data_IF_997038102728
#
_entry.id   IF_997038102728
#
_cell.length_a   1.000
_cell.length_b   1.000
_cell.length_c   1.000
_cell.angle_alpha   90.00
_cell.angle_beta   90.00
_cell.angle_gamma   90.00
#
_symmetry.space_group_name_H-M   'P 1'
#
loop_
_entity.id
_entity.type
_entity.pdbx_description
1 polymer ?
#
# COMPACT_ATOMS: atom_id res chain seq x y z
N UNK A 1 -7.57 -12.62 -12.83
CA UNK A 1 -6.02 -12.74 -13.10
C UNK A 1 -5.28 -11.70 -12.53
N UNK A 2 -4.15 -11.74 -11.92
CA UNK A 2 -3.37 -10.52 -12.12
C UNK A 2 -2.75 -9.90 -13.55
N UNK A 3 -2.49 -9.06 -13.21
CA UNK A 3 -1.77 -7.85 -14.41
C UNK A 3 -0.68 -8.75 -14.94
N UNK A 4 0.03 -8.65 -15.81
CA UNK A 4 1.34 -9.10 -16.17
C UNK A 4 2.26 -8.89 -15.09
N UNK A 5 2.59 -7.60 -14.79
CA UNK A 5 3.79 -7.08 -14.23
C UNK A 5 3.06 -6.95 -12.27
N UNK A 6 1.80 -7.82 -12.32
CA UNK A 6 1.28 -7.39 -11.06
C UNK A 6 1.84 -8.99 -10.10
N UNK A 7 2.61 -8.72 -9.21
CA UNK A 7 3.14 -9.93 -8.40
C UNK A 7 2.40 -10.31 -7.29
N UNK A 8 1.88 -9.21 -6.25
CA UNK A 8 0.97 -9.28 -5.24
C UNK A 8 -0.12 -8.55 -5.48
N UNK A 9 -1.17 -8.61 -4.77
CA UNK A 9 -2.38 -7.64 -4.76
C UNK A 9 -3.31 -8.21 -3.47
N UNK A 10 -2.80 -7.47 -2.24
CA UNK A 10 -4.30 -7.66 -1.28
C UNK A 10 -4.96 -6.66 -1.01
N UNK A 11 -6.45 -6.85 -0.61
CA UNK A 11 -7.63 -5.94 -0.61
C UNK A 11 -7.85 -6.24 0.75
N UNK A 12 -8.96 -5.50 1.25
CA UNK A 12 -10.08 -6.07 2.42
C UNK A 12 -10.21 -4.52 2.88
N UNK A 13 -10.90 -4.29 4.27
CA UNK A 13 -12.13 -4.06 4.65
C UNK A 13 -11.36 -3.09 5.89
N UNK A 14 -10.12 -3.92 5.93
CA UNK A 14 -9.38 -3.30 7.16
C UNK A 14 -8.12 -3.32 6.93
N UNK A 15 -7.10 -2.51 7.37
CA UNK A 15 -5.67 -3.16 7.78
C UNK A 15 -5.13 -3.56 8.91
N UNK A 16 -6.15 -4.08 9.36
CA UNK A 16 -5.89 -4.51 11.04
C UNK A 16 -5.30 -5.86 10.93
N UNK A 17 -5.69 -6.85 9.68
CA UNK A 17 -5.74 -7.97 9.51
C UNK A 17 -4.21 -8.41 9.74
N UNK A 18 -3.88 -7.64 8.39
CA UNK A 18 -2.32 -7.69 8.29
C UNK A 18 -1.43 -6.81 9.40
N UNK A 19 -1.81 -5.87 9.93
CA UNK A 19 -1.30 -5.03 10.84
C UNK A 19 -1.13 -5.52 12.19
N UNK A 20 -1.83 -6.44 12.89
CA UNK A 20 -2.12 -6.61 13.96
C UNK A 20 -1.07 -7.59 14.61
N UNK A 21 -0.87 -8.33 13.88
CA UNK A 21 0.82 -9.18 14.19
C UNK A 21 1.90 -8.55 14.74
N UNK A 22 2.27 -7.48 13.37
CA UNK A 22 3.45 -6.58 13.70
C UNK A 22 3.01 -5.32 14.68
N UNK A 23 2.00 -4.76 14.75
CA UNK A 23 1.92 -3.91 15.68
C UNK A 23 1.34 -4.41 17.22
N UNK A 24 1.00 -5.46 17.69
CA UNK A 24 1.62 -6.11 18.63
C UNK A 24 2.50 -6.32 19.09
N UNK A 25 3.42 -6.33 18.96
CA UNK A 25 5.34 -5.84 19.38
C UNK A 25 5.09 -4.32 20.13
N UNK A 26 5.60 -3.72 21.37
CA UNK A 26 6.11 -2.79 21.35
C UNK A 26 7.15 -2.37 20.60
N UNK A 27 8.65 -3.00 20.80
CA UNK A 27 9.54 -2.71 20.01
C UNK A 27 9.36 -2.11 18.47
N UNK A 28 8.22 -2.20 17.90
CA UNK A 28 7.88 -1.94 16.42
C UNK A 28 6.53 -0.36 17.13
N UNK A 29 6.00 -0.47 17.72
CA UNK A 29 5.08 0.66 18.28
C UNK A 29 5.62 2.02 18.17
N UNK A 30 6.51 1.77 19.05
CA UNK A 30 7.00 2.70 20.46
C UNK A 30 8.23 3.98 19.02
N UNK A 31 9.04 2.86 18.14
CA UNK A 31 9.76 3.63 16.85
C UNK A 31 8.87 4.04 16.36
N UNK A 32 7.79 3.85 15.97
CA UNK A 32 6.44 4.22 14.90
C UNK A 32 6.05 6.12 15.71
N UNK A 33 5.40 5.51 16.85
CA UNK A 33 5.35 7.04 17.23
C UNK A 33 6.50 7.95 17.49
N UNK A 34 7.69 7.32 18.14
CA UNK A 34 8.66 8.44 18.35
C UNK A 34 9.44 9.02 17.05
N UNK A 35 9.26 8.24 15.76
CA UNK A 35 10.37 8.86 14.82
C UNK A 35 9.70 8.94 13.76
N UNK A 36 7.85 8.55 13.40
CA UNK A 36 7.26 8.66 12.54
C UNK A 36 5.57 9.61 13.23
N UNK A 37 6.01 9.55 14.06
CA UNK A 37 4.74 10.25 14.53
C UNK A 37 3.12 9.57 14.79
N UNK A 38 3.74 8.59 14.50
CA UNK A 38 2.34 6.91 14.73
C UNK A 38 1.85 6.63 15.49
N UNK A 39 1.10 7.63 16.85
CA UNK A 39 0.67 7.83 18.03
C UNK A 39 -0.52 6.39 17.44
N UNK A 40 -0.83 6.16 18.58
CA UNK A 40 -2.08 5.33 19.16
C UNK A 40 -3.39 5.58 18.00
N UNK A 41 -3.58 7.02 17.96
CA UNK A 41 -4.93 7.22 16.40
C UNK A 41 -4.79 7.53 15.55
N UNK A 42 -3.54 7.61 15.09
CA UNK A 42 -3.17 7.97 13.61
C UNK A 42 -2.99 5.82 13.28
N UNK A 43 -2.70 5.02 14.32
CA UNK A 43 -2.42 3.31 14.04
C UNK A 43 -3.93 3.15 13.84
N UNK A 44 -4.99 3.82 14.81
CA UNK A 44 -6.36 3.40 14.69
C UNK A 44 -6.88 3.79 13.46
N UNK A 45 -6.74 4.86 12.37
CA UNK A 45 -6.90 5.45 11.06
C UNK A 45 -6.70 4.34 10.46
N UNK A 46 -5.45 4.09 10.42
CA UNK A 46 -4.82 2.86 9.67
C UNK A 46 -5.43 2.06 9.39
N UNK A 47 -5.76 1.27 10.87
CA UNK A 47 -6.27 0.33 10.72
C UNK A 47 -7.51 -0.29 10.36
N UNK A 48 -8.32 0.76 10.41
CA UNK A 48 -9.90 0.57 10.49
C UNK A 48 -10.05 1.23 8.32
N UNK A 49 -9.28 1.58 7.98
CA UNK A 49 -9.51 1.84 6.53
C UNK A 49 -9.31 0.76 5.41
N UNK A 50 -10.43 1.55 4.62
CA UNK A 50 -10.12 -0.28 3.48
C UNK A 50 -8.97 0.32 2.73
N UNK A 51 -8.55 -0.84 2.02
CA UNK A 51 -7.46 -0.52 1.87
C UNK A 51 -7.07 -1.67 0.19
N UNK A 52 -6.39 -1.30 -0.74
CA UNK A 52 -5.72 -2.11 -1.56
C UNK A 52 -4.18 -2.12 -1.60
N UNK A 53 -3.27 -2.95 -1.14
CA UNK A 53 -1.90 -3.07 -1.41
C UNK A 53 -1.52 -3.84 -2.48
N UNK A 54 -0.66 -3.49 -2.91
CA UNK A 54 0.12 -4.09 -4.26
C UNK A 54 1.56 -4.13 -4.64
N UNK A 55 1.72 -5.38 -5.46
CA UNK A 55 3.40 -5.01 -5.39
C UNK A 55 3.75 -5.39 -6.99
N UNK A 56 4.24 -4.28 -7.58
CA UNK A 56 4.19 -4.74 -8.85
C UNK A 56 6.06 -5.28 -9.22
N UNK A 57 6.61 -5.93 -10.06
CA UNK A 57 7.65 -5.43 -10.62
C UNK A 57 8.11 -4.67 -11.32
N UNK A 58 9.53 -4.41 -11.12
CA UNK A 58 9.80 -3.21 -11.86
C UNK A 58 11.21 -3.75 -12.77
N UNK A 59 11.41 -3.04 -13.77
CA UNK A 59 12.37 -3.97 -14.79
C UNK A 59 13.67 -3.43 -14.79
N UNK A 60 13.45 -2.21 -14.44
CA UNK A 60 14.77 -1.40 -14.71
C UNK A 60 14.63 -0.39 -13.55
N UNK A 61 15.98 -0.12 -13.19
CA UNK A 61 16.49 0.71 -12.39
C UNK A 61 16.51 0.29 -10.66
N UNK A 62 17.16 0.58 -10.27
CA UNK A 62 17.54 0.60 -8.32
C UNK A 62 16.63 0.03 -7.50
N UNK A 63 14.88 -0.60 -7.94
CA UNK A 63 14.02 -1.17 -7.67
C UNK A 63 13.82 -2.48 -8.09
N UNK A 64 13.78 -3.49 -7.74
CA UNK A 64 13.11 -4.62 -8.40
C UNK A 64 11.25 -4.84 -8.38
N UNK A 65 10.97 -4.83 -7.62
CA UNK A 65 9.82 -4.16 -7.26
C UNK A 65 9.15 -2.95 -6.67
N UNK A 66 8.01 -2.80 -6.65
CA UNK A 66 7.42 -1.31 -6.49
C UNK A 66 6.51 -1.76 -5.46
N UNK A 67 5.88 -1.46 -4.44
CA UNK A 67 4.68 -1.20 -3.77
C UNK A 67 3.96 0.10 -3.57
N UNK A 68 2.32 -0.18 -3.41
CA UNK A 68 1.63 1.04 -3.69
C UNK A 68 0.56 0.13 -2.80
N UNK A 69 0.52 1.21 -1.67
CA UNK A 69 -0.98 1.26 -0.89
C UNK A 69 -1.79 2.10 -0.83
N UNK A 70 -3.10 2.18 -1.72
CA UNK A 70 -4.33 2.35 -1.63
C UNK A 70 -4.92 2.56 -0.53
N UNK A 71 -5.46 3.57 -0.10
CA UNK A 71 -6.69 3.34 1.45
C UNK A 71 -7.93 4.60 0.69
N UNK A 72 -9.35 3.69 1.05
CA UNK A 72 -10.34 4.68 0.72
C UNK A 72 -10.46 5.09 1.73
N UNK A 73 -10.09 6.66 1.93
CA UNK A 73 -9.81 7.90 3.45
C UNK A 73 -11.17 8.18 3.39
N UNK A 74 -12.57 8.25 2.20
CA UNK A 74 -14.21 8.51 2.45
C UNK A 74 -13.78 10.08 3.24
N UNK A 75 -14.73 10.69 4.05
CA UNK A 75 -14.75 11.31 5.21
C UNK A 75 -13.38 12.15 5.85
N UNK A 76 -12.64 11.03 6.00
CA UNK A 76 -11.67 11.10 7.11
C UNK A 76 -10.48 11.95 6.91
N UNK A 77 -10.40 12.26 5.48
CA UNK A 77 -9.75 13.19 4.44
C UNK A 77 -8.44 13.83 5.15
N UNK A 78 -9.48 14.72 6.01
CA UNK A 78 -8.71 15.88 7.05
C UNK A 78 -7.43 15.12 8.19
N UNK A 79 -8.30 14.23 8.45
CA UNK A 79 -7.07 13.46 9.80
C UNK A 79 -6.00 12.44 8.79
N UNK A 80 -6.34 12.37 7.59
CA UNK A 80 -5.42 11.50 6.89
C UNK A 80 -4.32 12.75 6.38
N UNK A 81 -4.34 14.13 6.21
CA UNK A 81 -3.80 14.94 5.52
C UNK A 81 -2.76 15.63 6.91
N UNK A 82 -3.02 15.26 8.37
CA UNK A 82 -2.94 15.63 9.41
C UNK A 82 -1.65 14.44 9.45
N UNK A 83 -1.90 13.60 9.13
CA UNK A 83 -0.83 12.22 9.60
C UNK A 83 -0.04 12.20 8.27
N UNK A 84 -0.03 12.85 7.16
CA UNK A 84 0.74 12.77 6.21
C UNK A 84 1.66 14.11 6.26
N UNK A 85 1.26 15.33 6.99
CA UNK A 85 2.18 16.33 7.52
C UNK A 85 3.15 16.65 8.38
N UNK A 86 2.96 15.46 9.74
CA UNK A 86 3.59 14.52 10.47
C UNK A 86 4.79 13.57 9.80
N UNK A 87 4.80 13.46 9.19
CA UNK A 87 5.59 12.30 7.92
C UNK A 87 6.62 13.23 7.30
N UNK A 88 6.38 14.43 6.90
CA UNK A 88 7.06 15.17 6.32
C UNK A 88 8.53 15.27 6.94
N UNK A 89 8.49 16.04 8.21
CA UNK A 89 9.59 16.35 8.94
C UNK A 89 10.94 14.85 9.02
N UNK A 90 10.13 14.08 9.49
CA UNK A 90 11.17 12.88 9.71
C UNK A 90 11.75 12.56 8.37
N UNK A 91 11.07 12.59 7.15
CA UNK A 91 11.54 12.17 6.01
C UNK A 91 12.54 13.08 5.64
N UNK A 92 12.61 14.48 5.97
CA UNK A 92 13.42 15.24 5.77
C UNK A 92 14.73 15.29 6.67
N UNK A 93 14.52 14.96 7.89
CA UNK A 93 15.28 14.59 8.93
C UNK A 93 16.39 13.22 8.69
N UNK A 94 15.95 12.30 8.02
CA UNK A 94 16.06 10.63 6.45
C UNK A 94 17.26 11.28 5.75
N UNK A 95 17.24 12.54 5.37
CA UNK A 95 18.03 13.15 4.09
C UNK A 95 17.20 13.03 2.80
N UNK A 96 16.17 12.75 2.96
CA UNK A 96 15.01 12.62 2.16
C UNK A 96 14.44 14.04 1.46
N UNK A 97 14.56 14.05 0.21
CA UNK A 97 13.91 15.62 -0.78
C UNK A 97 12.57 15.29 -0.89
N UNK A 98 11.67 16.09 -0.79
CA UNK A 98 10.43 16.59 -1.14
C UNK A 98 10.29 17.08 -2.32
N UNK A 99 10.13 16.38 -3.56
CA UNK A 99 10.28 17.04 -5.32
C UNK A 99 8.62 17.28 -5.11
N UNK A 100 7.75 17.18 -4.61
CA UNK A 100 6.42 17.52 -4.87
C UNK A 100 6.42 18.30 -5.78
N UNK A 101 5.63 18.67 -6.71
CA UNK A 101 5.58 19.48 -8.26
C UNK A 101 5.02 21.02 -7.15
N UNK A 102 6.05 22.29 -7.64
CA UNK A 102 5.40 23.53 -6.84
C UNK A 102 4.94 24.03 -7.72
N UNK A 103 3.32 24.45 -6.79
CA UNK A 103 2.39 24.88 -7.56
C UNK A 103 2.67 26.05 -8.14
N UNK A 104 2.76 26.15 -9.74
CA UNK A 104 2.84 27.02 -10.73
C UNK A 104 1.55 27.95 -10.55
N UNK A 105 0.94 28.04 -9.34
CA UNK A 105 -0.34 28.93 -9.36
C UNK A 105 -1.41 28.98 -8.27
N UNK A 106 -1.18 30.30 -7.62
CA UNK A 106 -2.08 30.07 -5.99
C UNK A 106 -3.15 29.35 -5.86
N UNK A 107 -4.33 29.42 -7.26
CA UNK A 107 -5.30 28.97 -6.86
C UNK A 107 -5.30 27.15 -6.84
N UNK A 108 -4.27 26.73 -7.66
CA UNK A 108 -3.50 25.47 -6.99
C UNK A 108 -2.82 25.36 -6.39
N UNK A 109 -2.49 25.97 -5.99
CA UNK A 109 -1.33 26.18 -4.02
C UNK A 109 -2.78 26.21 -3.23
N UNK A 110 -4.05 26.81 -3.32
CA UNK A 110 -4.95 26.93 -2.09
C UNK A 110 -5.46 25.33 -2.37
N UNK A 111 -6.04 24.63 -3.51
CA UNK A 111 -6.60 23.42 -3.90
C UNK A 111 -5.91 22.27 -3.06
N UNK A 112 -4.36 22.06 -3.40
CA UNK A 112 -3.82 21.20 -2.84
C UNK A 112 -2.84 21.59 -1.61
N UNK A 113 -3.43 22.73 -0.94
CA UNK A 113 -2.80 23.19 0.42
C UNK A 113 -3.61 22.21 1.62
N UNK A 114 -4.95 22.20 1.02
CA UNK A 114 -5.78 20.80 1.72
C UNK A 114 -5.51 19.72 1.25
N UNK A 115 -4.81 19.12 0.81
CA UNK A 115 -4.11 17.76 0.21
C UNK A 115 -2.95 17.90 0.34
N UNK A 116 -1.90 17.52 1.06
CA UNK A 116 -0.49 17.40 0.82
C UNK A 116 -0.42 16.41 -0.29
N UNK A 117 0.53 16.33 -0.85
CA UNK A 117 1.22 15.19 -2.04
C UNK A 117 3.31 15.58 -1.83
N UNK A 118 3.62 14.50 -1.72
CA UNK A 118 5.19 14.44 -1.36
C UNK A 118 5.73 13.29 -2.67
N UNK A 119 6.59 13.66 -3.05
CA UNK A 119 7.79 12.66 -3.70
C UNK A 119 9.14 12.89 -2.89
N UNK A 120 9.23 11.72 -2.57
CA UNK A 120 10.81 11.72 -1.88
C UNK A 120 11.62 10.95 -2.92
N UNK A 121 12.74 11.86 -3.05
CA UNK A 121 14.07 11.03 -4.00
C UNK A 121 15.16 11.39 -3.01
N UNK A 122 16.54 10.76 -2.81
CA UNK A 122 17.29 10.69 -2.29
C UNK A 122 17.84 11.73 -3.20
N UNK A 123 19.36 12.13 -2.74
CA UNK A 123 20.23 13.71 -3.19
C UNK A 123 20.84 12.91 -4.54
N UNK A 124 20.92 12.13 -4.84
CA UNK A 124 21.18 11.16 -6.22
C UNK A 124 19.59 11.43 -7.26
N UNK A 125 19.09 11.79 -6.88
CA UNK A 125 17.68 12.69 -7.47
C UNK A 125 16.95 11.11 -7.68
N UNK A 126 17.31 10.15 -7.29
CA UNK A 126 16.66 8.83 -7.08
C UNK A 126 15.16 8.61 -6.24
N UNK A 127 13.71 8.41 -7.27
CA UNK A 127 12.90 8.82 -6.06
C UNK A 127 12.68 7.21 -5.72
N UNK A 128 12.14 7.20 -4.31
CA UNK A 128 12.10 6.59 -3.05
C UNK A 128 10.79 6.44 -2.81
N UNK A 129 10.14 6.90 -3.16
CA UNK A 129 8.23 7.18 -2.44
C UNK A 129 7.74 7.99 -2.64
N UNK A 130 6.28 8.36 -1.87
CA UNK A 130 5.96 9.30 -2.18
C UNK A 130 4.34 8.55 -1.28
N UNK A 131 3.49 10.08 -1.57
CA UNK A 131 2.07 10.07 -1.57
C UNK A 131 1.65 11.05 -2.43
N UNK A 132 -0.07 10.21 -3.17
CA UNK A 132 -0.78 11.71 -3.07
C UNK A 132 -2.31 11.20 -3.31
N UNK A 133 -2.81 12.71 -3.39
CA UNK A 133 -4.28 12.32 -3.73
C UNK A 133 -4.93 12.27 -4.66
N UNK A 134 -6.09 10.95 -4.76
CA UNK A 134 -6.86 10.47 -6.13
C UNK A 134 -8.45 10.62 -5.89
N UNK A 135 -8.92 11.22 -6.44
CA UNK A 135 -10.32 11.55 -6.45
C UNK A 135 -10.99 10.88 -8.27
N UNK A 136 -11.32 9.98 -8.66
CA UNK A 136 -12.10 9.80 -9.17
C UNK A 136 -13.89 10.26 -9.43
N UNK A 137 -14.23 10.48 -10.61
CA UNK A 137 -15.47 11.29 -11.02
C UNK A 137 -16.40 10.64 -10.09
N UNK A 138 -17.22 10.96 -9.53
CA UNK A 138 -18.59 10.15 -8.35
C UNK A 138 -18.02 9.12 -7.79
N UNK A 139 -16.39 9.10 -7.16
CA UNK A 139 -16.07 8.19 -6.34
C UNK A 139 -15.64 8.83 -5.50
N UNK A 140 -15.12 8.25 -4.13
CA UNK A 140 -14.46 8.73 -2.65
C UNK A 140 -13.10 8.97 -2.95
N UNK A 141 -12.50 9.84 -2.33
CA UNK A 141 -11.47 10.28 -2.39
C UNK A 141 -10.53 9.15 -1.76
N UNK A 142 -9.24 8.91 -2.36
CA UNK A 142 -8.42 8.02 -2.68
C UNK A 142 -7.22 8.58 -1.87
N UNK A 143 -6.37 8.00 -1.25
CA UNK A 143 -5.03 8.44 -0.75
C UNK A 143 -3.94 7.14 -1.70
N UNK A 144 -2.99 7.60 -2.48
CA UNK A 144 -2.31 6.53 -2.59
C UNK A 144 -0.77 6.71 -2.11
N UNK A 145 -0.14 5.65 -1.32
CA UNK A 145 1.03 5.55 -0.66
C UNK A 145 1.78 4.80 -1.69
N UNK A 146 3.24 5.01 -2.36
CA UNK A 146 3.87 4.23 -2.87
C UNK A 146 5.42 4.27 -2.31
N UNK A 147 6.22 3.30 -2.48
CA UNK A 147 7.63 2.84 -2.36
C UNK A 147 8.15 2.30 -3.71
N UNK A 148 8.90 2.91 -4.09
CA UNK A 148 9.93 2.92 -5.27
C UNK A 148 9.66 4.33 -6.30
N UNK A 149 9.36 3.37 -7.63
CA UNK A 149 9.26 4.66 -8.47
C UNK A 149 7.74 5.00 -9.08
N UNK A 150 7.98 6.43 -9.02
CA UNK A 150 6.16 6.84 -9.37
C UNK A 150 5.39 5.66 -10.22
N UNK A 151 3.81 5.80 -9.33
CA UNK A 151 3.22 4.64 -9.73
C UNK A 151 2.61 5.16 -11.33
N UNK A 152 2.61 4.94 -12.29
CA UNK A 152 1.78 5.42 -13.80
C UNK A 152 0.01 5.25 -13.52
N UNK A 153 0.21 6.39 -13.74
CA UNK A 153 -1.45 6.98 -12.92
C UNK A 153 -3.00 6.38 -14.05
N UNK A 154 -2.49 5.66 -14.86
CA UNK A 154 -3.44 4.47 -15.72
C UNK A 154 -3.65 3.53 -14.83
N UNK A 155 -2.42 2.47 -14.37
CA UNK A 155 -2.96 1.40 -13.38
C UNK A 155 -3.12 1.41 -12.33
N UNK A 156 -2.93 3.06 -11.38
CA UNK A 156 -3.08 3.26 -10.59
C UNK A 156 -5.03 3.72 -10.63
N UNK A 157 -5.57 3.69 -11.34
CA UNK A 157 -7.45 3.71 -11.37
C UNK A 157 -8.12 2.55 -11.19
N UNK A 158 -7.14 1.51 -11.99
CA UNK A 158 -8.04 0.12 -12.11
C UNK A 158 -8.65 -0.84 -10.91
N UNK A 159 -8.11 -0.13 -9.47
CA UNK A 159 -8.40 -0.89 -8.22
C UNK A 159 -9.18 0.38 -7.57
N UNK A 160 -10.42 0.11 -7.50
CA UNK A 160 -11.39 1.19 -6.18
C UNK A 160 -10.93 0.24 -5.26
N UNK A 161 -10.77 1.03 -3.85
CA UNK A 161 -10.49 0.37 -2.08
C UNK A 161 -12.28 -0.32 -2.42
N UNK A 162 -12.70 -1.45 -1.85
CA UNK A 162 -13.78 -1.87 -1.77
C UNK A 162 -14.41 -0.92 -0.66
N UNK A 163 -15.93 -0.76 -0.63
CA UNK A 163 -16.62 -0.24 0.12
C UNK A 163 -16.20 -0.70 1.83
N UNK A 164 -16.28 0.01 2.94
CA UNK A 164 -16.10 -0.15 3.94
C UNK A 164 -17.07 -1.55 4.76
N UNK A 165 -17.75 -2.10 3.88
CA UNK A 165 -18.50 -3.80 4.49
C UNK A 165 -17.64 -4.94 4.39
N UNK A 166 -18.30 -6.18 5.15
CA UNK A 166 -17.87 -7.30 5.35
C UNK A 166 -17.46 -8.23 4.73
N UNK A 167 -16.63 -7.80 3.41
CA UNK A 167 -15.88 -7.94 2.77
C UNK A 167 -15.06 -8.81 2.76
N UNK A 168 -14.97 -10.04 2.49
CA UNK A 168 -13.61 -11.15 2.74
C UNK A 168 -12.34 -10.17 2.30
N UNK A 169 -10.90 -10.04 3.03
CA UNK A 169 -9.76 -10.08 2.77
C UNK A 169 -9.63 -10.91 1.91
N UNK A 170 -9.02 -10.42 0.52
CA UNK A 170 -8.52 -11.22 -0.72
C UNK A 170 -7.21 -11.10 -1.04
N UNK A 171 -6.47 -12.05 -0.87
CA UNK A 171 -5.26 -12.16 -1.87
C UNK A 171 -4.89 -12.74 -2.65
N UNK A 172 -4.09 -12.13 -3.90
CA UNK A 172 -3.69 -13.15 -5.06
C UNK A 172 -2.39 -12.40 -5.14
N UNK A 173 -1.75 -13.93 -5.75
CA UNK A 173 0.10 -13.55 -5.90
C UNK A 173 0.37 -14.50 -6.90
N UNK A 174 1.19 -14.11 -7.19
CA UNK A 174 2.71 -15.15 -8.46
C UNK A 174 3.48 -15.43 -7.79
N UNK A 175 3.54 -16.73 -7.18
CA UNK A 175 4.50 -17.37 -6.12
C UNK A 175 5.92 -17.67 -7.20
N UNK A 176 5.87 -18.28 -8.34
CA UNK A 176 6.93 -18.05 -8.55
C UNK A 176 7.37 -17.19 -9.57
N UNK A 177 6.73 -15.82 -9.59
CA UNK A 177 7.54 -14.69 -9.93
C UNK A 177 8.18 -13.81 -8.70
N UNK A 178 7.73 -14.61 -7.61
CA UNK A 178 8.10 -13.69 -6.43
C UNK A 178 8.81 -14.35 -5.73
N UNK A 179 8.94 -15.83 -6.08
CA UNK A 179 10.46 -16.48 -5.69
C UNK A 179 11.18 -16.15 -6.45
N UNK A 180 11.56 -16.09 -8.03
CA UNK A 180 12.37 -15.66 -8.56
C UNK A 180 12.87 -14.08 -8.25
N UNK A 181 12.11 -13.56 -7.45
CA UNK A 181 12.68 -11.93 -7.35
C UNK A 181 13.43 -11.77 -5.49
N UNK A 182 13.09 -13.25 -4.97
CA UNK A 182 13.65 -13.86 -3.41
C UNK A 182 12.52 -13.10 -2.62
N UNK A 183 11.30 -12.64 -2.94
CA UNK A 183 10.74 -12.02 -2.03
C UNK A 183 9.29 -13.31 -1.68
N UNK A 184 9.27 -14.10 -2.04
CA UNK A 184 8.81 -15.73 -1.71
C UNK A 184 9.14 -16.30 -0.39
N UNK A 185 9.12 -16.00 0.69
CA UNK A 185 9.86 -16.65 2.15
C UNK A 185 9.80 -17.97 1.67
N UNK A 186 10.92 -18.60 2.32
CA UNK A 186 11.26 -20.16 1.78
C UNK A 186 10.43 -21.09 2.49
N UNK A 187 9.63 -20.81 3.66
CA UNK A 187 8.69 -21.63 4.23
C UNK A 187 7.74 -21.73 3.69
N UNK A 188 7.24 -21.31 2.55
CA UNK A 188 6.07 -21.77 1.76
C UNK A 188 6.12 -23.05 0.86
N UNK A 189 5.24 -23.93 0.80
CA UNK A 189 5.24 -25.56 0.15
C UNK A 189 5.62 -25.40 -1.13
N UNK A 190 6.58 -26.01 -1.48
CA UNK A 190 7.17 -26.24 -2.80
C UNK A 190 6.10 -26.03 -4.05
N UNK A 191 5.10 -26.68 -3.79
CA UNK A 191 3.92 -26.54 -4.80
C UNK A 191 3.35 -25.25 -4.34
N UNK A 192 2.87 -24.52 -3.66
CA UNK A 192 2.76 -22.84 -3.62
C UNK A 192 4.08 -22.32 -4.46
N UNK A 193 5.31 -22.55 -4.16
CA UNK A 193 5.99 -21.71 -4.71
C UNK A 193 6.28 -21.60 -6.29
N UNK A 194 6.23 -23.21 -6.90
CA UNK A 194 5.99 -23.66 -8.65
C UNK A 194 4.50 -22.71 -8.91
N UNK A 195 3.42 -22.57 -8.52
CA UNK A 195 1.94 -22.15 -9.01
C UNK A 195 2.54 -20.73 -9.56
N UNK A 196 1.49 -20.80 -10.51
CA UNK A 196 1.65 -19.41 -11.42
C UNK A 196 0.85 -18.49 -10.95
N UNK A 197 -0.14 -18.77 -10.16
CA UNK A 197 -1.05 -18.13 -9.45
C UNK A 197 -1.84 -18.13 -8.28
N UNK A 198 -1.55 -17.76 -6.70
CA UNK A 198 -2.13 -18.53 -6.10
C UNK A 198 -3.55 -17.09 -5.52
N UNK A 199 -4.87 -17.66 -5.34
CA UNK A 199 -5.75 -16.53 -4.81
C UNK A 199 -6.46 -17.56 -3.37
N UNK A 200 -6.33 -16.56 -2.60
CA UNK A 200 -6.81 -16.90 -1.40
C UNK A 200 -7.62 -15.82 -0.78
N UNK A 201 -9.03 -16.61 0.08
CA UNK A 201 -10.05 -15.62 0.34
C UNK A 201 -9.57 -16.18 1.94
N UNK A 202 -10.07 -14.90 2.62
CA UNK A 202 -10.09 -15.07 4.32
C UNK A 202 -11.45 -14.36 4.58
N UNK A 203 -12.25 -14.81 5.61
CA UNK A 203 -13.24 -14.65 6.17
C UNK A 203 -12.98 -14.43 7.40
N UNK A 204 -13.82 -13.35 8.20
CA UNK A 204 -13.08 -13.07 10.05
C UNK A 204 -14.09 -11.95 10.22
N UNK A 205 -14.86 -11.68 11.37
CA UNK A 205 -15.14 -10.49 11.93
C UNK A 205 -14.06 -9.88 12.04
N UNK A 206 -14.17 -8.28 12.10
CA UNK A 206 -13.60 -7.16 11.92
C UNK A 206 -13.08 -7.44 13.22
N UNK A 207 -11.51 -7.06 13.99
CA UNK A 207 -10.90 -7.44 14.89
C UNK A 207 -10.96 -8.44 15.37
N UNK A 208 -11.21 -9.77 14.91
CA UNK A 208 -10.68 -11.01 15.61
C UNK A 208 -9.95 -11.90 14.45
N UNK A 209 -9.09 -13.04 14.57
CA UNK A 209 -8.37 -13.66 14.30
C UNK A 209 -9.22 -14.41 13.14
N UNK A 210 -8.21 -13.93 11.72
CA UNK A 210 -8.84 -14.95 10.55
C UNK A 210 -9.25 -16.35 10.71
N UNK A 211 -10.77 -16.23 10.76
CA UNK A 211 -11.40 -17.30 11.61
C UNK A 211 -11.48 -19.01 10.27
N UNK A 212 -11.60 -18.54 9.23
CA UNK A 212 -11.47 -19.07 7.82
C UNK A 212 -10.52 -18.43 6.60
N UNK A 213 -9.68 -20.00 6.25
CA UNK A 213 -8.87 -19.22 5.07
C UNK A 213 -9.11 -20.19 3.73
N UNK A 214 -9.75 -19.95 2.69
CA UNK A 214 -10.07 -20.85 1.49
C UNK A 214 -9.72 -20.16 0.21
N UNK A 215 -8.86 -21.11 -0.68
CA UNK A 215 -8.31 -20.79 -1.71
C UNK A 215 -8.28 -21.28 -3.00
N UNK A 216 -7.41 -21.08 -4.23
CA UNK A 216 -7.59 -21.80 -5.24
C UNK A 216 -5.96 -21.70 -5.86
N UNK A 217 -5.74 -22.74 -6.01
CA UNK A 217 -4.17 -22.86 -6.82
C UNK A 217 -4.43 -22.70 -8.12
N UNK A 218 -3.06 -22.11 -8.97
CA UNK A 218 -3.19 -22.10 -10.71
C UNK A 218 -1.92 -22.61 -10.74
N UNK A 219 -1.85 -23.75 -11.86
CA UNK A 219 -1.04 -24.50 -12.45
C UNK A 219 -1.04 -23.63 -13.61
N UNK A 220 0.15 -23.33 -14.36
CA UNK A 220 -0.03 -23.04 -16.04
C UNK A 220 1.12 -24.35 -15.97
N UNK A 221 1.13 -25.54 -16.72
CA UNK A 221 1.50 -26.78 -17.26
C UNK A 221 1.57 -25.93 -18.55
N UNK A 222 3.10 -25.37 -18.49
CA UNK A 222 3.52 -24.78 -19.76
C UNK A 222 3.96 -26.25 -20.69
N UNK A 223 3.76 -26.34 -21.85
CA UNK A 223 3.55 -27.42 -22.58
C UNK A 223 5.24 -27.68 -23.42
#
# INVERSE_FOLDING_TARGET
>A
PLAPSQLLELRGPALDAVLSGLLARQLVRDPLAQRYGLGENQLALLRQTPFVLSLRSVPKGPFQAALTLRLAVGTQRRQWSQVLMGWRQPLLDQGLTDGAPALQSPASASRAANFPTARWSRDDGQVVGGWRWQQQPGGDPQLLLYLGPEPNPVVAKQVGAPPATTAPMELRLRPMDLAALGLLPPEFPQLVQRSSQLALTASGQPRQPLSQLSGVLRWDRSP
#
